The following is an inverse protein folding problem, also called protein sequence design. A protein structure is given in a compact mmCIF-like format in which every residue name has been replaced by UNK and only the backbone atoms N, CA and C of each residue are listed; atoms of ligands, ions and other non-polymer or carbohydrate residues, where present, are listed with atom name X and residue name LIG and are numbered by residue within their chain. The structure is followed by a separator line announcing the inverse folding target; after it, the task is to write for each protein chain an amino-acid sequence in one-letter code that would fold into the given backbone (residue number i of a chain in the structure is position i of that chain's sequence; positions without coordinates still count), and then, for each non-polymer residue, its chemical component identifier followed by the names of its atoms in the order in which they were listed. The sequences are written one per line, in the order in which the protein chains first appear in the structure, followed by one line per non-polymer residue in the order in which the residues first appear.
data_IF_391302645994
#
_entry.id   IF_391302645994
#
_cell.length_a   1.000
_cell.length_b   1.000
_cell.length_c   1.000
_cell.angle_alpha   90.00
_cell.angle_beta   90.00
_cell.angle_gamma   90.00
#
_symmetry.space_group_name_H-M   'P 1'
#
loop_
_entity.id
_entity.type
_entity.pdbx_description
1 polymer ?
#
# COMPACT_ATOMS: atom_id res chain seq x y z
N UNK A 1 -20.19 -1.94 -52.53
CA UNK A 1 -19.15 -2.17 -51.29
C UNK A 1 -18.25 -1.04 -50.57
N UNK A 2 -17.81 -0.78 -49.85
CA UNK A 2 -17.12 0.49 -49.14
C UNK A 2 -15.85 -0.17 -49.40
N UNK A 3 -14.68 0.29 -49.42
CA UNK A 3 -13.49 -0.67 -49.19
C UNK A 3 -13.25 -1.18 -48.41
N UNK A 4 -12.98 -2.88 -48.07
CA UNK A 4 -12.38 -3.62 -47.11
C UNK A 4 -11.13 -2.88 -46.34
N UNK A 5 -11.06 -2.06 -45.21
CA UNK A 5 -10.17 -0.94 -44.89
C UNK A 5 -8.86 -2.05 -44.71
N UNK A 6 -7.77 -2.16 -45.36
CA UNK A 6 -6.60 -2.80 -45.06
C UNK A 6 -6.30 -2.67 -43.17
N UNK A 7 -7.15 -3.70 -42.78
CA UNK A 7 -7.08 -4.15 -40.94
C UNK A 7 -5.82 -4.97 -40.77
N UNK A 8 -5.17 -4.83 -40.05
CA UNK A 8 -4.44 -5.56 -39.29
C UNK A 8 -4.52 -5.81 -37.80
N UNK A 9 -4.21 -7.04 -36.93
CA UNK A 9 -3.98 -7.57 -36.12
C UNK A 9 -3.23 -7.35 -35.27
N UNK A 10 -3.13 -6.96 -34.39
CA UNK A 10 -1.72 -7.02 -33.49
C UNK A 10 -1.97 -7.22 -31.99
N UNK A 11 -0.49 -8.04 -31.47
CA UNK A 11 -0.44 -8.87 -30.53
C UNK A 11 0.75 -7.57 -30.14
N UNK A 12 0.35 -7.85 -28.15
CA UNK A 12 1.58 -7.03 -27.93
C UNK A 12 1.64 -7.68 -26.45
N UNK A 13 2.29 -8.25 -25.87
CA UNK A 13 3.31 -8.51 -24.54
C UNK A 13 3.84 -6.86 -23.83
N UNK A 14 3.41 -6.72 -22.92
CA UNK A 14 3.77 -5.78 -21.89
C UNK A 14 3.94 -6.41 -21.20
N UNK A 15 5.20 -5.69 -20.62
CA UNK A 15 5.97 -6.61 -19.36
C UNK A 15 6.38 -5.36 -18.22
N UNK A 16 6.24 -5.24 -16.91
CA UNK A 16 6.52 -4.54 -16.17
C UNK A 16 5.76 -4.57 -15.16
N UNK A 17 5.68 -3.57 -14.60
CA UNK A 17 4.90 -3.05 -12.61
C UNK A 17 3.21 -2.67 -13.68
N UNK A 18 3.08 -3.33 -14.56
CA UNK A 18 1.89 -3.29 -15.16
C UNK A 18 0.45 -3.97 -14.65
N UNK A 19 0.36 -4.56 -13.53
CA UNK A 19 -0.31 -5.43 -12.91
C UNK A 19 -0.74 -4.52 -11.55
N UNK A 20 -2.47 -4.24 -11.47
CA UNK A 20 -3.05 -3.75 -10.18
C UNK A 20 -2.52 -2.73 -10.00
N UNK A 21 -2.68 -1.98 -11.27
CA UNK A 21 -2.46 -0.28 -11.46
C UNK A 21 -3.31 0.59 -12.42
N UNK A 22 -4.24 -0.08 -12.50
CA UNK A 22 -5.32 0.34 -13.62
C UNK A 22 -4.86 0.26 -14.87
N UNK A 23 -4.12 -0.46 -15.22
CA UNK A 23 -3.59 -1.10 -17.01
C UNK A 23 -4.59 -1.53 -17.91
N UNK A 24 -5.74 -2.73 -17.17
CA UNK A 24 -6.53 -3.15 -18.25
C UNK A 24 -7.69 -2.01 -18.61
N UNK A 25 -8.00 -1.56 -17.36
CA UNK A 25 -8.79 0.26 -17.54
C UNK A 25 -8.25 0.85 -18.73
N UNK A 26 -7.27 1.29 -18.11
CA UNK A 26 -6.82 2.30 -19.56
C UNK A 26 -6.56 1.79 -20.76
N UNK A 27 -6.06 0.55 -21.30
CA UNK A 27 -5.92 0.18 -22.44
C UNK A 27 -7.45 -0.06 -23.04
N UNK A 28 -8.48 -0.59 -22.28
CA UNK A 28 -9.94 -0.88 -23.09
C UNK A 28 -10.00 0.96 -23.02
N UNK A 29 -9.90 1.41 -22.23
CA UNK A 29 -10.36 2.65 -22.74
C UNK A 29 -9.66 3.98 -23.74
N UNK A 30 -8.59 3.06 -23.83
CA UNK A 30 -7.64 3.75 -25.09
C UNK A 30 -7.56 3.07 -26.45
N UNK A 31 -8.37 2.12 -26.62
CA UNK A 31 -8.72 0.84 -27.56
C UNK A 31 -10.55 1.69 -27.65
N UNK A 32 -10.90 1.98 -27.27
CA UNK A 32 -12.39 2.61 -27.28
C UNK A 32 -12.16 3.92 -28.19
N UNK A 33 -11.13 4.90 -27.47
CA UNK A 33 -11.37 6.22 -28.17
C UNK A 33 -10.43 5.97 -29.28
N UNK A 34 -9.77 5.10 -29.60
CA UNK A 34 -8.82 5.48 -30.84
C UNK A 34 -10.03 3.81 -32.20
N UNK A 35 -11.08 3.50 -31.72
CA UNK A 35 -12.00 2.88 -32.70
C UNK A 35 -11.67 0.84 -32.55
N UNK A 36 -10.68 0.34 -31.69
CA UNK A 36 -9.74 -0.61 -32.02
C UNK A 36 -11.07 -1.52 -31.11
N UNK A 37 -10.73 -2.75 -31.66
CA UNK A 37 -11.28 -3.77 -31.28
C UNK A 37 -10.44 -5.08 -30.81
N UNK A 38 -11.17 -6.00 -29.98
CA UNK A 38 -9.79 -7.31 -29.50
C UNK A 38 -9.97 -6.90 -27.87
N UNK A 39 -9.00 -7.63 -27.68
CA UNK A 39 -9.05 -7.76 -25.98
C UNK A 39 -7.91 -7.50 -25.13
N UNK A 40 -7.52 -7.12 -23.50
CA UNK A 40 -6.52 -6.65 -22.80
C UNK A 40 -6.64 -8.31 -21.72
N UNK A 41 -5.79 -8.88 -21.20
CA UNK A 41 -5.36 -9.67 -20.77
C UNK A 41 -4.48 -9.80 -19.58
N UNK A 42 -4.41 -9.86 -17.89
CA UNK A 42 -3.48 -9.90 -17.47
C UNK A 42 -3.19 -11.64 -17.41
N UNK A 43 -1.47 -11.77 -17.82
CA UNK A 43 -0.83 -12.97 -17.32
C UNK A 43 0.01 -12.54 -16.77
N UNK A 44 0.71 -14.30 -16.83
CA UNK A 44 1.94 -14.18 -15.42
C UNK A 44 2.78 -13.97 -15.89
N UNK A 45 3.70 -13.13 -16.88
CA UNK A 45 4.19 -12.26 -17.20
C UNK A 45 4.16 -11.02 -17.22
N UNK A 46 2.95 -10.25 -17.46
CA UNK A 46 3.08 -8.51 -17.58
C UNK A 46 1.23 -8.88 -18.12
N UNK A 47 0.68 -8.26 -19.26
CA UNK A 47 -0.41 -8.38 -19.66
C UNK A 47 -0.35 -8.64 -21.15
N UNK A 48 -1.50 -8.97 -21.71
CA UNK A 48 -1.62 -9.79 -23.07
C UNK A 48 -2.61 -8.33 -23.76
N UNK A 49 -2.41 -7.95 -24.72
CA UNK A 49 -3.09 -7.47 -25.93
C UNK A 49 -3.04 -7.55 -26.89
N UNK A 50 -4.88 -7.77 -27.61
CA UNK A 50 -4.57 -7.93 -29.13
C UNK A 50 -5.89 -6.82 -29.60
N UNK A 51 -4.78 -5.96 -30.00
CA UNK A 51 -5.81 -5.52 -31.45
C UNK A 51 -6.06 -5.41 -32.62
N UNK A 52 -7.35 -4.88 -33.78
CA UNK A 52 -7.27 -5.10 -34.56
C UNK A 52 -8.30 -3.32 -35.42
N UNK A 53 -7.55 -3.29 -36.20
CA UNK A 53 -7.46 -1.96 -36.65
C UNK A 53 -7.19 -1.28 -37.78
N UNK A 54 -6.94 0.37 -38.10
CA UNK A 54 -6.19 0.62 -39.25
C UNK A 54 -4.59 0.71 -39.14
N UNK A 55 -3.74 0.62 -40.20
CA UNK A 55 -2.54 0.33 -39.22
C UNK A 55 -2.28 1.94 -38.48
N UNK A 56 -2.45 3.37 -39.02
CA UNK A 56 -2.53 4.35 -38.37
C UNK A 56 -3.07 4.37 -37.04
N UNK A 57 -4.47 3.57 -36.97
CA UNK A 57 -4.70 4.03 -35.48
C UNK A 57 -3.97 2.73 -34.29
N UNK A 58 -3.53 1.43 -35.30
CA UNK A 58 -2.96 0.84 -34.43
C UNK A 58 -1.09 1.39 -33.80
N UNK A 59 -0.65 2.01 -35.13
CA UNK A 59 0.59 2.59 -34.49
C UNK A 59 0.39 4.36 -33.33
N UNK A 60 -1.07 4.63 -33.67
CA UNK A 60 -1.19 5.20 -32.41
C UNK A 60 -1.73 4.56 -31.15
N UNK A 61 -2.35 3.54 -30.94
CA UNK A 61 -2.23 2.93 -29.78
C UNK A 61 -0.91 2.51 -29.32
N UNK A 62 0.19 1.91 -30.18
CA UNK A 62 1.05 1.96 -29.18
C UNK A 62 2.21 2.78 -29.31
N UNK A 63 1.65 4.00 -29.34
CA UNK A 63 2.43 5.47 -29.05
C UNK A 63 2.41 5.54 -27.52
N UNK A 64 0.44 5.67 -27.68
CA UNK A 64 0.02 6.51 -26.89
C UNK A 64 0.17 5.09 -24.94
N UNK A 65 0.42 3.36 -25.78
CA UNK A 65 0.35 2.37 -24.46
C UNK A 65 1.11 2.55 -23.14
N UNK A 66 2.77 3.56 -24.12
CA UNK A 66 3.34 3.72 -23.26
C UNK A 66 3.29 5.22 -22.77
N UNK A 67 2.95 6.36 -23.66
CA UNK A 67 3.16 7.54 -23.49
C UNK A 67 1.79 8.00 -22.38
N UNK A 68 0.81 7.45 -22.62
CA UNK A 68 -0.23 8.02 -21.61
C UNK A 68 -0.20 6.97 -20.30
N UNK A 69 0.75 5.35 -20.03
CA UNK A 69 0.30 4.82 -19.20
C UNK A 69 -0.35 5.35 -17.94
N UNK A 70 -0.65 4.74 -17.60
CA UNK A 70 -1.22 4.94 -15.69
C UNK A 70 0.20 5.48 -14.76
N UNK A 71 -0.32 6.76 -14.10
CA UNK A 71 0.45 6.82 -12.64
C UNK A 71 1.59 5.88 -11.55
N UNK A 72 1.25 4.69 -11.78
CA UNK A 72 1.39 3.52 -10.85
C UNK A 72 2.12 2.36 -11.94
N UNK A 73 1.92 2.95 -13.26
CA UNK A 73 2.21 1.41 -14.34
C UNK A 73 4.02 2.16 -14.84
N UNK A 74 4.76 1.16 -14.49
CA UNK A 74 5.88 0.79 -15.52
C UNK A 74 6.02 -0.30 -16.64
N UNK A 75 5.86 0.47 -17.60
CA UNK A 75 6.13 -0.17 -18.42
C UNK A 75 7.57 -0.22 -19.26
N UNK A 76 8.25 -1.83 -19.02
CA UNK A 76 9.67 -2.06 -19.35
C UNK A 76 9.62 -2.23 -20.88
N UNK A 77 8.91 -3.15 -21.41
CA UNK A 77 9.21 -3.69 -23.05
C UNK A 77 7.72 -3.67 -23.04
N UNK A 78 7.33 -3.61 -24.39
CA UNK A 78 6.80 -3.76 -25.35
C UNK A 78 6.96 -4.37 -26.51
N UNK A 79 6.66 -6.06 -26.63
CA UNK A 79 6.49 -6.73 -27.81
C UNK A 79 5.70 -6.88 -28.62
N UNK A 80 5.25 -6.47 -30.08
CA UNK A 80 4.17 -6.10 -30.75
C UNK A 80 4.53 -7.36 -32.10
N UNK A 81 4.05 -8.28 -32.20
CA UNK A 81 3.62 -9.21 -33.20
C UNK A 81 2.25 -9.28 -34.37
N UNK A 82 2.94 -8.77 -35.27
CA UNK A 82 1.45 -8.72 -36.35
C UNK A 82 1.09 -10.57 -36.30
N UNK A 83 -0.56 -10.75 -36.26
CA UNK A 83 -1.31 -11.98 -36.16
C UNK A 83 -2.54 -11.71 -37.12
N UNK A 84 -2.89 -12.65 -37.20
CA UNK A 84 -4.65 -13.36 -38.24
C UNK A 84 -5.30 -12.52 -37.62
N UNK A 85 -6.32 -11.25 -38.71
CA UNK A 85 -7.43 -10.66 -38.69
C UNK A 85 -8.38 -11.66 -37.78
N UNK A 86 -9.05 -11.33 -37.28
CA UNK A 86 -10.41 -12.30 -36.84
C UNK A 86 -11.64 -11.45 -36.79
N UNK A 87 -11.56 -10.26 -37.50
CA UNK A 87 -13.00 -9.39 -37.62
C UNK A 87 -14.16 -9.23 -36.23
N UNK A 88 -13.40 -9.14 -34.77
CA UNK A 88 -13.99 -8.98 -33.92
C UNK A 88 -14.81 -7.42 -33.60
N UNK A 89 -15.59 -7.08 -33.57
CA UNK A 89 -16.07 -5.86 -33.12
C UNK A 89 -16.27 -4.86 -32.52
N UNK A 90 -15.70 -5.27 -30.98
CA UNK A 90 -15.90 -4.85 -29.68
C UNK A 90 -14.55 -4.86 -29.27
N UNK A 91 -13.95 -4.17 -27.52
CA UNK A 91 -12.75 -4.47 -27.09
C UNK A 91 -13.00 -4.81 -25.73
N UNK A 92 -12.32 -5.66 -25.19
CA UNK A 92 -13.23 -6.51 -23.84
C UNK A 92 -11.97 -6.81 -22.99
N UNK A 93 -12.49 -6.76 -21.77
CA UNK A 93 -11.28 -7.15 -20.69
C UNK A 93 -11.67 -8.48 -20.35
N UNK A 94 -10.89 -9.14 -20.95
CA UNK A 94 -10.57 -10.74 -20.53
C UNK A 94 -10.17 -11.26 -18.71
N UNK A 95 -10.80 -12.58 -18.75
CA UNK A 95 -10.21 -12.98 -17.38
C UNK A 95 -8.81 -13.30 -17.51
N UNK A 96 -7.89 -13.33 -16.65
CA UNK A 96 -6.89 -13.25 -16.07
C UNK A 96 -6.30 -15.00 -16.74
N UNK A 97 -5.18 -15.44 -17.28
CA UNK A 97 -4.39 -16.32 -17.66
C UNK A 97 -4.18 -16.54 -16.70
N UNK A 98 -4.12 -18.24 -15.81
CA UNK A 98 -3.76 -18.40 -14.83
C UNK A 98 -2.29 -19.93 -15.15
N UNK A 99 -1.21 -19.26 -14.83
CA UNK A 99 -0.25 -20.56 -14.99
C UNK A 99 0.62 -20.52 -13.74
N UNK A 100 1.20 -21.60 -13.50
CA UNK A 100 2.35 -22.53 -12.60
C UNK A 100 3.68 -21.35 -12.77
N UNK A 101 3.78 -20.63 -13.64
CA UNK A 101 4.98 -20.01 -13.90
C UNK A 101 4.45 -18.46 -13.98
N UNK A 102 5.05 -17.71 -13.09
CA UNK A 102 4.49 -16.07 -12.87
C UNK A 102 5.94 -15.22 -12.28
N UNK A 103 5.94 -14.13 -13.12
CA UNK A 103 7.55 -13.26 -13.99
C UNK A 103 6.46 -12.08 -13.85
N UNK A 104 5.14 -11.75 -13.37
CA UNK A 104 4.75 -10.42 -13.41
C UNK A 104 4.96 -9.33 -12.49
N UNK A 105 5.44 -8.27 -11.94
CA UNK A 105 6.01 -7.99 -11.21
C UNK A 105 4.97 -7.17 -10.38
N UNK A 106 4.62 -7.14 -9.39
CA UNK A 106 3.66 -6.55 -8.37
C UNK A 106 4.23 -5.20 -8.02
N UNK A 107 2.50 -3.96 -7.88
CA UNK A 107 2.86 -2.58 -7.34
C UNK A 107 3.56 -2.59 -5.99
N UNK A 108 4.10 -1.64 -6.06
CA UNK A 108 4.19 -1.20 -4.26
C UNK A 108 2.79 -0.70 -3.50
N UNK A 109 2.36 -0.77 -2.40
CA UNK A 109 1.43 -0.38 -1.88
C UNK A 109 1.64 1.13 -1.86
N UNK A 110 0.15 1.87 -2.15
CA UNK A 110 -0.16 3.58 -2.56
C UNK A 110 -0.70 3.93 -1.68
N UNK A 111 -0.09 5.57 -1.36
CA UNK A 111 -0.85 6.19 -0.39
C UNK A 111 -2.58 6.34 -0.74
N UNK A 112 -3.37 6.70 -0.22
CA UNK A 112 -4.33 7.20 -0.84
C UNK A 112 -4.59 8.62 -1.62
N UNK A 113 -5.23 8.71 -2.66
CA UNK A 113 -5.12 9.39 -3.72
C UNK A 113 -6.38 10.84 -3.27
N UNK A 114 -6.02 11.90 -4.21
CA UNK A 114 -6.83 13.27 -3.09
C UNK A 114 -8.68 13.30 -3.55
N UNK A 115 -8.82 12.41 -4.95
CA UNK A 115 -10.10 12.32 -5.34
C UNK A 115 -10.48 11.05 -4.00
N UNK A 116 -10.42 9.76 -3.65
CA UNK A 116 -10.53 8.92 -2.97
C UNK A 116 -10.68 10.10 -1.38
N UNK A 117 -10.03 10.90 -1.34
CA UNK A 117 -10.18 11.63 -0.16
C UNK A 117 -11.12 12.69 0.47
N UNK A 118 -11.12 13.01 -0.82
CA UNK A 118 -12.46 14.05 -1.25
C UNK A 118 -13.74 13.27 -0.63
N UNK A 119 -13.39 11.72 -1.45
CA UNK A 119 -14.96 11.31 -1.31
C UNK A 119 -15.09 10.89 0.37
N UNK A 120 -13.75 10.57 1.14
CA UNK A 120 -14.19 10.49 2.68
C UNK A 120 -14.47 10.97 3.41
N UNK A 121 -14.25 12.48 2.70
CA UNK A 121 -14.61 14.06 3.65
C UNK A 121 -16.01 14.60 2.76
N UNK A 122 -16.54 14.22 2.00
CA UNK A 122 -18.14 14.30 1.08
C UNK A 122 -19.28 13.58 2.68
N UNK A 123 -19.41 14.55 3.14
CA UNK A 123 -20.82 13.70 3.60
C UNK A 123 -22.38 12.85 2.59
N UNK A 124 -21.97 13.54 1.74
CA UNK A 124 -22.87 12.83 0.12
C UNK A 124 -22.86 11.71 -0.07
N UNK A 125 -21.21 11.89 -0.11
CA UNK A 125 -20.68 10.12 -1.01
C UNK A 125 -21.09 9.63 -0.32
N UNK A 126 -21.78 7.70 -0.44
CA UNK A 126 -21.57 6.98 -0.09
C UNK A 126 -20.52 6.16 0.52
N UNK A 127 -19.62 6.39 0.25
CA UNK A 127 -18.00 6.25 1.11
C UNK A 127 -17.08 7.38 2.23
N UNK A 128 -18.50 8.37 2.46
CA UNK A 128 -18.05 8.99 3.72
C UNK A 128 -17.58 9.00 5.04
N UNK A 129 -16.36 8.96 5.55
CA UNK A 129 -15.43 8.16 6.53
C UNK A 129 -15.30 6.79 6.57
N UNK A 130 -15.27 6.37 5.20
CA UNK A 130 -14.99 5.07 4.89
C UNK A 130 -13.64 4.82 5.42
N UNK A 131 -13.22 4.16 6.20
CA UNK A 131 -11.40 3.67 6.06
C UNK A 131 -10.95 3.16 5.36
N UNK A 132 -11.29 2.49 4.46
CA UNK A 132 -11.21 1.48 3.22
C UNK A 132 -10.79 1.84 1.85
N UNK A 133 -11.38 3.32 1.92
CA UNK A 133 -11.90 3.43 0.25
C UNK A 133 -10.24 3.77 -0.35
N UNK A 134 -10.26 3.20 -1.78
CA UNK A 134 -9.49 3.16 -2.50
C UNK A 134 -9.88 3.18 -3.70
N UNK A 135 -8.88 3.01 -4.93
CA UNK A 135 -9.46 3.08 -6.71
C UNK A 135 -8.09 2.78 -6.96
N UNK A 136 -8.52 2.26 -8.43
CA UNK A 136 -7.11 1.55 -9.67
C UNK A 136 -5.72 2.30 -9.25
N UNK A 137 -5.70 4.19 -8.67
CA UNK A 137 -4.54 4.63 -8.78
C UNK A 137 -4.25 4.60 -7.15
N UNK A 138 -5.11 4.09 -6.29
CA UNK A 138 -3.96 4.10 -4.97
C UNK A 138 -4.50 2.94 -4.28
N UNK A 139 -4.36 2.87 -2.66
CA UNK A 139 -4.11 1.69 -1.93
C UNK A 139 -3.36 0.81 -1.64
N UNK A 140 -3.66 -0.15 -1.18
CA UNK A 140 -2.94 -1.51 -0.36
C UNK A 140 -3.00 -2.24 -1.74
N UNK A 141 -1.86 -3.01 -2.39
CA UNK A 141 -1.39 -3.96 -3.34
C UNK A 141 -0.02 -5.03 -2.84
N UNK A 142 1.47 -4.63 -2.44
CA UNK A 142 1.88 -5.67 -2.31
C UNK A 142 1.02 -6.59 -0.85
N UNK A 143 0.49 -5.61 0.07
CA UNK A 143 0.40 -5.99 1.50
C UNK A 143 -0.95 -7.27 1.30
N UNK A 144 -1.41 -6.78 0.41
CA UNK A 144 -2.37 -7.84 0.00
C UNK A 144 -2.58 -9.10 -1.06
N UNK A 145 -1.58 -8.96 -1.53
CA UNK A 145 -2.03 -9.70 -2.71
C UNK A 145 -1.13 -11.22 -2.51
N UNK A 146 -1.99 -11.97 -2.65
CA UNK A 146 -1.75 -13.15 -2.47
C UNK A 146 -0.91 -14.12 -3.75
N UNK A 147 -1.61 -13.69 -4.65
CA UNK A 147 -0.44 -14.76 -6.07
C UNK A 147 -0.98 -13.47 -7.16
N UNK A 148 -0.24 -14.25 -8.11
CA UNK A 148 -0.74 -13.54 -9.52
C UNK A 148 -0.71 -14.66 -10.94
N UNK A 149 -1.88 -14.01 -11.62
CA UNK A 149 -1.94 -12.80 -12.01
C UNK A 149 -3.11 -11.75 -10.67
N UNK A 150 -2.69 -10.53 -10.73
CA UNK A 150 -3.63 -9.87 -9.93
C UNK A 150 -4.72 -9.61 -9.75
N UNK A 151 -5.85 -10.16 -9.21
CA UNK A 151 -7.08 -9.83 -9.34
C UNK A 151 -7.87 -10.07 -8.02
N UNK A 152 -9.13 -9.92 -7.90
CA UNK A 152 -9.55 -10.02 -6.30
C UNK A 152 -9.77 -11.11 -5.60
N UNK A 153 -9.82 -12.14 -6.29
CA UNK A 153 -10.03 -13.69 -5.74
C UNK A 153 -8.18 -14.07 -5.02
N UNK A 154 -7.60 -13.31 -5.78
CA UNK A 154 -6.18 -13.81 -5.12
C UNK A 154 -5.39 -12.76 -4.66
N UNK A 155 -6.69 -12.09 -3.80
CA UNK A 155 -5.96 -10.56 -2.66
C UNK A 155 -6.60 -11.11 -1.49
N UNK A 156 -6.34 -10.90 -0.40
CA UNK A 156 -7.00 -10.74 0.87
C UNK A 156 -8.64 -9.70 0.30
N UNK A 157 -8.68 -9.77 -0.29
CA UNK A 157 -10.09 -8.78 -0.39
C UNK A 157 -10.90 -10.09 -0.91
N UNK A 158 -10.21 -11.44 -1.34
CA UNK A 158 -11.39 -12.47 -1.88
C UNK A 158 -12.83 -12.51 -0.85
N UNK A 159 -12.85 -12.53 0.60
CA UNK A 159 -13.52 -12.83 1.03
C UNK A 159 -14.87 -11.78 1.02
N UNK A 160 -14.81 -10.61 0.35
CA UNK A 160 -15.69 -9.29 0.66
C UNK A 160 -16.10 -9.12 -0.55
N UNK A 161 -17.50 -9.97 -1.04
CA UNK A 161 -18.17 -10.32 -2.07
C UNK A 161 -18.45 -8.68 -2.25
N UNK A 162 -18.65 -8.01 -3.72
CA UNK A 162 -18.87 -6.76 -4.03
C UNK A 162 -20.51 -6.54 -3.91
N UNK A 163 -21.18 -5.58 -3.19
CA UNK A 163 -22.48 -5.25 -3.30
C UNK A 163 -22.57 -5.07 -4.61
N UNK A 164 -23.83 -4.91 -5.07
CA UNK A 164 -24.72 -4.12 -6.50
C UNK A 164 -24.14 -2.93 -6.70
N UNK A 165 -23.36 -1.60 -5.86
CA UNK A 165 -23.41 -0.96 -6.45
C UNK A 165 -21.52 -0.48 -6.33
N UNK A 166 -20.82 -1.27 -5.81
CA UNK A 166 -19.48 -1.34 -5.81
C UNK A 166 -19.39 -2.67 -7.01
N UNK A 167 -20.36 -3.39 -7.43
CA UNK A 167 -20.11 -3.88 -9.00
C UNK A 167 -20.44 -3.28 -10.42
N UNK A 168 -21.17 -2.08 -9.84
CA UNK A 168 -21.70 -1.75 -10.96
C UNK A 168 -20.74 -0.48 -11.77
N UNK A 169 -20.02 0.46 -10.39
CA UNK A 169 -18.47 1.35 -10.47
C UNK A 169 -17.74 0.16 -11.24
N UNK A 170 -17.29 -0.98 -10.99
CA UNK A 170 -16.03 -2.30 -10.79
C UNK A 170 -16.66 -2.50 -12.37
N UNK A 171 -17.75 -2.66 -13.16
CA UNK A 171 -17.89 -3.18 -14.15
C UNK A 171 -18.06 -1.40 -15.15
N UNK A 172 -18.31 -0.29 -14.94
CA UNK A 172 -18.71 0.86 -15.52
C UNK A 172 -17.26 1.31 -16.16
N UNK A 173 -16.91 1.31 -17.51
CA UNK A 173 -15.94 2.22 -17.95
C UNK A 173 -15.36 3.45 -17.71
N UNK A 174 -16.78 4.07 -17.29
CA UNK A 174 -16.43 6.08 -16.71
C UNK A 174 -16.05 6.14 -15.38
N UNK A 175 -16.54 4.80 -14.88
CA UNK A 175 -16.33 4.97 -13.06
C UNK A 175 -14.59 4.90 -12.59
N UNK A 176 -14.21 5.79 -12.08
CA UNK A 176 -12.68 5.51 -11.90
C UNK A 176 -12.26 4.27 -11.19
N UNK A 177 -13.45 3.60 -10.73
CA UNK A 177 -13.06 1.90 -10.09
C UNK A 177 -13.19 1.21 -10.46
N UNK A 178 -13.58 1.34 -12.51
CA UNK A 178 -13.66 0.33 -13.46
C UNK A 178 -12.10 -0.96 -13.14
N UNK A 179 -12.64 -1.80 -12.74
CA UNK A 179 -11.29 -2.94 -13.08
C UNK A 179 -10.90 -2.83 -11.61
N UNK A 180 -11.13 -1.95 -10.47
CA UNK A 180 -10.54 -1.60 -9.00
C UNK A 180 -10.68 -2.92 -8.28
N UNK A 181 -9.83 -4.21 -8.15
CA UNK A 181 -9.59 -5.18 -7.63
C UNK A 181 -9.87 -5.05 -5.61
N UNK A 182 -9.60 -3.97 -5.38
CA UNK A 182 -9.67 -4.04 -3.94
C UNK A 182 -11.01 -2.92 -3.88
N UNK A 183 -11.37 -2.99 -4.63
CA UNK A 183 -13.06 -1.70 -4.44
C UNK A 183 -14.00 -2.48 -3.74
N UNK A 184 -14.70 -1.68 -2.17
CA UNK A 184 -15.55 -1.93 -1.14
C UNK A 184 -16.01 -0.63 -0.83
N UNK A 185 -17.12 -1.03 -0.01
CA UNK A 185 -18.13 0.27 0.49
C UNK A 185 -18.40 -0.53 2.35
N UNK A 186 -19.13 0.76 2.94
CA UNK A 186 -19.28 0.19 4.15
C UNK A 186 -20.28 -0.92 4.19
N UNK A 187 -20.73 -1.20 3.57
CA UNK A 187 -21.65 -2.64 3.00
C UNK A 187 -21.12 -3.91 2.71
N UNK A 188 -20.55 -3.47 1.94
CA UNK A 188 -19.55 -5.27 1.61
C UNK A 188 -17.90 -5.25 1.80
N UNK A 189 -17.24 -4.13 2.48
CA UNK A 189 -16.14 -4.11 2.62
C UNK A 189 -15.53 -4.38 4.00
N UNK A 190 -13.81 -4.22 4.23
CA UNK A 190 -13.66 -4.47 6.03
C UNK A 190 -14.32 -3.35 7.00
N UNK A 191 -14.60 -3.39 8.27
CA UNK A 191 -14.65 -2.49 9.12
C UNK A 191 -13.73 -2.85 10.23
N UNK A 192 -13.87 -1.88 10.63
CA UNK A 192 -13.31 -1.56 12.00
C UNK A 192 -13.54 -1.24 13.76
N UNK A 193 -13.11 -2.13 14.58
CA UNK A 193 -13.71 -2.18 16.17
C UNK A 193 -12.54 -1.55 16.76
N UNK A 194 -13.08 -1.49 17.73
CA UNK A 194 -12.00 -0.91 19.06
C UNK A 194 -12.40 -2.24 20.27
N UNK A 195 -10.88 -2.74 20.50
CA UNK A 195 -11.30 -4.30 22.01
C UNK A 195 -10.39 -3.01 22.91
N UNK A 196 -10.82 -2.93 24.25
CA UNK A 196 -10.21 -2.66 25.13
C UNK A 196 -9.18 -3.13 25.70
N UNK A 197 -8.09 -3.53 26.57
CA UNK A 197 -7.38 -4.32 27.08
C UNK A 197 -7.82 -5.16 27.92
N UNK A 198 -8.59 -4.77 28.94
CA UNK A 198 -9.90 -5.62 29.88
C UNK A 198 -10.31 -6.80 28.83
N UNK A 199 -11.10 -6.21 27.94
CA UNK A 199 -12.09 -6.87 26.46
C UNK A 199 -11.09 -7.85 26.09
N UNK A 200 -9.55 -7.80 26.22
CA UNK A 200 -8.63 -8.44 25.55
C UNK A 200 -8.28 -9.78 26.20
N UNK A 201 -8.45 -9.91 27.46
CA UNK A 201 -7.67 -10.79 28.21
C UNK A 201 -8.35 -12.11 28.40
N UNK A 202 -9.79 -11.97 28.17
CA UNK A 202 -10.39 -13.60 27.99
C UNK A 202 -11.22 -13.65 26.38
N UNK A 203 -10.91 -14.60 25.95
CA UNK A 203 -11.36 -15.08 24.85
C UNK A 203 -12.54 -14.66 24.25
N UNK A 204 -13.53 -15.25 25.18
CA UNK A 204 -14.93 -15.18 25.43
C UNK A 204 -15.11 -13.71 25.59
N UNK A 205 -14.64 -12.71 26.17
CA UNK A 205 -14.62 -11.32 26.46
C UNK A 205 -14.44 -10.59 24.89
N UNK A 206 -13.38 -11.39 24.23
CA UNK A 206 -12.94 -10.73 23.01
C UNK A 206 -13.56 -10.68 21.90
N UNK A 207 -13.65 -12.22 21.68
CA UNK A 207 -14.79 -12.24 20.76
C UNK A 207 -16.19 -11.62 20.57
N UNK A 208 -16.70 -11.26 21.98
CA UNK A 208 -17.81 -10.36 22.13
C UNK A 208 -17.55 -8.67 21.74
N UNK A 209 -16.01 -8.60 21.89
CA UNK A 209 -15.87 -6.89 21.66
C UNK A 209 -15.60 -6.78 19.93
N UNK A 210 -15.54 -8.34 18.79
CA UNK A 210 -15.36 -7.59 17.72
C UNK A 210 -15.97 -7.72 16.88
N UNK A 211 -16.62 -6.78 17.52
CA UNK A 211 -18.53 -6.04 16.83
C UNK A 211 -17.99 -4.52 15.81
N UNK A 212 -18.39 -4.80 14.34
CA UNK A 212 -18.32 -4.08 13.53
C UNK A 212 -18.59 -2.27 14.13
N UNK A 213 -17.45 -1.30 14.35
CA UNK A 213 -18.15 -0.53 14.95
C UNK A 213 -17.83 0.99 13.69
N UNK A 214 -17.31 0.98 12.83
CA UNK A 214 -16.75 1.60 11.57
C UNK A 214 -16.80 3.02 12.04
N UNK A 215 -16.99 4.13 12.10
CA UNK A 215 -17.03 5.51 12.49
C UNK A 215 -16.94 5.81 13.98
N UNK A 216 -17.57 4.66 14.70
CA UNK A 216 -17.63 4.62 15.96
C UNK A 216 -16.18 4.27 16.72
N UNK A 217 -15.39 3.23 16.14
CA UNK A 217 -14.31 3.10 16.51
C UNK A 217 -13.00 3.93 16.52
N UNK A 218 -13.47 5.13 15.36
CA UNK A 218 -12.52 6.38 15.27
C UNK A 218 -12.57 6.91 16.74
N UNK A 219 -13.71 7.11 16.52
CA UNK A 219 -14.37 8.24 18.29
C UNK A 219 -13.94 7.70 19.28
N UNK A 220 -13.95 6.30 19.79
CA UNK A 220 -13.14 5.68 20.70
C UNK A 220 -12.00 5.67 20.67
N UNK A 221 -11.22 5.83 19.78
CA UNK A 221 -9.35 5.95 19.34
C UNK A 221 -9.32 7.70 20.03
N UNK A 222 -10.17 8.68 19.63
CA UNK A 222 -9.84 9.43 20.14
C UNK A 222 -10.00 9.39 21.23
N UNK A 223 -11.21 9.33 22.10
CA UNK A 223 -11.39 8.96 22.91
C UNK A 223 -9.85 8.38 24.10
N UNK A 224 -9.73 7.69 23.77
CA UNK A 224 -8.56 6.87 24.45
C UNK A 224 -7.19 8.15 24.32
N UNK A 225 -6.66 8.39 23.20
CA UNK A 225 -5.90 9.27 22.93
C UNK A 225 -6.24 10.17 23.81
N UNK A 226 -7.33 10.91 23.74
CA UNK A 226 -7.33 11.94 24.44
C UNK A 226 -7.01 12.07 26.15
N UNK A 227 -7.72 10.86 26.52
CA UNK A 227 -7.44 10.06 27.98
C UNK A 227 -6.37 9.97 28.39
N UNK A 228 -4.52 9.67 27.30
CA UNK A 228 -3.41 9.96 27.34
C UNK A 228 -2.95 8.41 27.00
N UNK A 229 -3.88 7.54 26.93
CA UNK A 229 -3.64 5.74 26.45
C UNK A 229 -2.92 5.35 25.36
N UNK A 230 -2.55 4.38 25.36
CA UNK A 230 -1.96 4.18 24.35
C UNK A 230 -2.30 3.05 23.45
N UNK A 231 -2.75 3.28 22.19
CA UNK A 231 -3.88 2.15 21.59
C UNK A 231 -2.81 1.70 20.32
N UNK A 232 -3.15 0.15 20.04
CA UNK A 232 -2.34 -0.08 19.09
C UNK A 232 -3.03 -0.38 17.54
N UNK A 233 -2.48 0.09 16.64
CA UNK A 233 -3.78 0.51 15.68
C UNK A 233 -3.14 -0.62 14.67
N UNK A 234 -4.43 -1.62 13.52
CA UNK A 234 -3.89 -2.05 12.24
C UNK A 234 -4.06 -1.10 10.82
N UNK A 235 -2.13 -1.05 10.77
CA UNK A 235 -2.56 -0.57 8.91
C UNK A 235 -2.52 -1.13 7.96
N UNK A 236 -2.02 -0.80 7.24
CA UNK A 236 -2.08 -1.45 6.10
C UNK A 236 -0.76 -2.55 5.62
N UNK A 237 0.50 -2.36 6.01
CA UNK A 237 1.71 -3.42 6.19
C UNK A 237 2.03 -4.17 7.68
N UNK A 238 1.54 -3.69 8.87
CA UNK A 238 1.36 -3.95 9.99
C UNK A 238 0.61 -3.41 10.96
N UNK A 239 1.13 -3.76 12.33
CA UNK A 239 0.00 -3.14 13.44
C UNK A 239 1.25 -1.75 14.02
N UNK A 240 0.90 -1.00 14.23
CA UNK A 240 1.59 0.53 14.89
C UNK A 240 1.04 0.20 16.28
N UNK A 241 1.50 1.40 17.12
CA UNK A 241 1.38 1.57 18.47
C UNK A 241 1.05 3.42 18.43
N UNK A 242 0.24 3.53 18.69
CA UNK A 242 -0.07 5.16 18.93
C UNK A 242 -0.06 6.11 20.05
N UNK A 243 -0.10 7.00 20.14
CA UNK A 243 -0.42 7.92 21.57
C UNK A 243 -0.05 9.25 20.71
N UNK A 244 -0.60 9.93 22.07
CA UNK A 244 -0.80 11.84 21.66
C UNK A 244 0.98 12.15 22.09
N UNK A 245 1.00 12.46 20.32
CA UNK A 245 2.71 12.99 20.28
C UNK A 245 3.31 14.09 21.69
N UNK A 246 2.03 15.40 22.18
CA UNK A 246 2.12 16.64 22.85
C UNK A 246 1.81 15.67 24.04
N UNK A 247 1.41 15.09 24.35
CA UNK A 247 1.59 14.32 25.19
C UNK A 247 2.77 13.61 26.63
N UNK A 248 3.66 14.30 27.05
CA UNK A 248 4.68 13.78 27.50
C UNK A 248 4.66 12.55 28.38
N UNK A 249 3.68 12.57 29.22
CA UNK A 249 3.33 11.32 30.17
C UNK A 249 3.08 9.91 28.97
N UNK A 250 2.14 10.19 27.90
CA UNK A 250 1.76 9.22 27.31
C UNK A 250 3.17 8.80 26.61
N UNK A 251 3.94 9.30 26.26
CA UNK A 251 4.94 8.77 25.21
C UNK A 251 6.18 8.41 26.00
N UNK A 252 6.46 8.99 27.28
CA UNK A 252 7.10 7.84 28.35
C UNK A 252 6.46 7.02 28.78
N UNK A 253 4.96 6.72 29.11
CA UNK A 253 4.76 5.14 29.17
C UNK A 253 5.09 4.43 28.18
N UNK A 254 4.48 4.86 26.72
CA UNK A 254 4.79 3.79 25.79
C UNK A 254 6.45 3.47 25.39
N UNK A 255 7.67 4.41 25.57
CA UNK A 255 8.83 4.24 25.78
C UNK A 255 9.04 3.13 27.05
N UNK A 256 8.79 3.26 28.01
CA UNK A 256 9.04 2.59 29.09
C UNK A 256 8.28 0.67 28.70
N UNK A 257 6.56 0.90 28.28
CA UNK A 257 5.93 -0.57 28.06
C UNK A 257 6.90 -0.86 26.66
N UNK A 258 7.63 -0.33 25.97
CA UNK A 258 8.40 -1.02 24.33
C UNK A 258 9.73 -1.37 25.21
N UNK A 259 10.21 -1.25 26.22
CA UNK A 259 12.04 -0.92 26.55
C UNK A 259 12.81 -0.13 25.58
N UNK A 260 12.09 1.02 24.51
CA UNK A 260 12.33 1.60 23.85
C UNK A 260 12.70 3.45 24.49
N UNK A 261 13.88 3.79 25.17
CA UNK A 261 14.30 4.87 25.84
C UNK A 261 14.73 5.93 25.04
N UNK A 262 15.94 5.77 24.44
CA UNK A 262 16.50 6.65 23.47
C UNK A 262 15.95 6.71 21.76
N UNK A 263 15.37 5.53 21.28
CA UNK A 263 15.72 5.79 19.99
C UNK A 263 14.67 6.40 19.65
N UNK A 264 14.76 7.12 18.84
CA UNK A 264 13.63 7.81 17.99
C UNK A 264 12.23 7.52 17.83
N UNK A 265 10.90 8.04 17.80
CA UNK A 265 9.37 7.52 17.26
C UNK A 265 8.95 8.39 16.66
N UNK A 266 8.38 7.65 15.34
CA UNK A 266 7.84 8.59 14.16
C UNK A 266 7.22 9.59 14.79
N UNK A 267 6.55 10.35 14.07
CA UNK A 267 5.29 10.93 14.44
C UNK A 267 4.29 11.29 12.94
N UNK A 268 2.62 10.87 13.29
CA UNK A 268 2.26 11.06 12.53
C UNK A 268 1.55 12.43 12.81
N UNK A 269 1.47 13.48 10.89
CA UNK A 269 0.63 14.96 11.28
C UNK A 269 0.15 15.27 10.15
N UNK A 270 -1.08 15.58 10.70
CA UNK A 270 -1.81 15.89 9.20
C UNK A 270 -1.66 15.92 7.75
N UNK A 271 -1.02 16.73 7.50
CA UNK A 271 -0.43 17.46 6.09
C UNK A 271 1.00 17.91 6.28
N UNK A 272 1.44 18.74 5.22
CA UNK A 272 2.60 19.64 5.34
C UNK A 272 2.92 20.35 5.91
N UNK A 273 1.60 21.47 6.14
CA UNK A 273 1.60 22.55 6.53
C UNK A 273 1.76 22.17 8.18
N UNK A 274 1.08 21.14 8.75
CA UNK A 274 1.50 20.64 10.60
C UNK A 274 2.87 20.44 10.94
N UNK A 275 3.67 19.83 9.60
CA UNK A 275 5.23 19.14 9.76
C UNK A 275 5.88 20.42 9.84
N UNK A 276 5.46 21.53 9.53
CA UNK A 276 6.71 22.89 9.19
C UNK A 276 6.03 22.96 10.86
N UNK A 277 5.30 23.04 11.19
CA UNK A 277 4.97 23.75 12.54
C UNK A 277 5.93 23.59 14.02
N UNK A 278 6.59 21.75 13.45
CA UNK A 278 7.60 21.40 14.16
C UNK A 278 8.56 20.59 13.72
N UNK A 279 9.16 20.85 12.49
CA UNK A 279 10.22 20.74 11.43
C UNK A 279 10.79 21.72 10.71
N UNK A 280 12.23 22.05 10.63
CA UNK A 280 12.32 22.43 9.22
C UNK A 280 11.90 21.84 8.32
N UNK A 281 11.07 22.09 6.98
CA UNK A 281 10.75 21.43 5.97
C UNK A 281 11.32 22.36 4.32
N UNK A 282 12.51 21.74 3.80
CA UNK A 282 12.22 22.52 2.06
C UNK A 282 11.33 22.02 1.38
N UNK A 283 11.35 22.39 0.11
CA UNK A 283 10.95 21.80 -1.04
C UNK A 283 10.64 20.31 -1.63
N UNK A 284 12.14 20.32 -1.63
CA UNK A 284 12.15 18.43 -1.85
C UNK A 284 11.41 17.57 -0.51
N UNK A 285 11.90 18.01 0.41
CA UNK A 285 11.18 17.33 1.95
C UNK A 285 9.92 17.25 1.58
N UNK A 286 9.23 18.23 1.85
CA UNK A 286 7.92 18.29 1.22
C UNK A 286 7.63 17.52 0.07
N UNK A 287 8.26 17.33 -0.60
CA UNK A 287 7.62 16.04 -2.08
C UNK A 287 7.80 14.97 -1.55
N UNK A 288 8.72 14.57 -0.78
CA UNK A 288 9.03 13.23 0.02
C UNK A 288 7.82 12.79 0.55
N UNK A 289 7.72 13.76 1.80
CA UNK A 289 6.35 13.80 2.73
C UNK A 289 5.20 13.59 1.63
N UNK A 290 5.10 13.81 0.73
CA UNK A 290 3.75 14.32 -0.01
C UNK A 290 3.89 13.07 -1.38
N UNK A 291 5.07 12.52 -1.38
CA UNK A 291 5.46 10.81 -2.42
C UNK A 291 3.66 9.99 -2.35
N UNK A 292 3.52 9.10 -3.47
CA UNK A 292 2.42 8.36 -3.15
C UNK A 292 3.20 7.40 -1.82
N UNK A 293 4.23 6.78 -1.59
CA UNK A 293 4.66 6.22 -1.02
C UNK A 293 4.67 6.48 0.64
N UNK A 294 4.46 7.70 0.97
CA UNK A 294 4.41 8.01 2.00
C UNK A 294 5.33 7.99 3.17
N UNK A 295 6.86 8.13 3.36
CA UNK A 295 7.56 7.57 4.22
C UNK A 295 7.57 8.13 5.34
N UNK A 296 8.35 7.54 6.16
CA UNK A 296 8.68 8.75 7.50
C UNK A 296 10.24 9.18 7.10
N UNK A 297 9.81 10.65 7.15
CA UNK A 297 11.20 11.57 6.96
C UNK A 297 11.59 12.01 7.76
N UNK A 298 13.03 12.14 7.83
CA UNK A 298 13.62 12.78 8.93
C UNK A 298 14.10 13.73 9.00
N UNK A 299 13.63 14.62 9.36
CA UNK A 299 13.01 16.39 9.00
C UNK A 299 14.13 17.23 10.61
N UNK A 300 15.09 18.16 10.53
CA UNK A 300 15.34 18.69 11.26
C UNK A 300 14.51 19.36 12.43
N UNK A 301 14.37 18.77 13.41
CA UNK A 301 13.59 19.28 14.39
C UNK A 301 13.46 20.84 14.77
N UNK A 302 12.69 21.85 15.58
CA UNK A 302 12.20 22.93 15.66
C UNK A 302 13.06 23.10 17.09
N UNK A 303 13.69 24.23 17.71
CA UNK A 303 13.98 24.00 18.51
C UNK A 303 12.55 24.41 19.83
N UNK A 304 11.53 25.31 19.77
CA UNK A 304 10.43 25.63 20.15
C UNK A 304 9.32 24.57 19.94
N UNK A 305 9.87 23.74 19.34
CA UNK A 305 8.79 21.76 19.04
C UNK A 305 9.19 21.14 20.39
N UNK A 306 8.52 21.23 21.97
CA UNK A 306 8.80 20.91 23.32
C UNK A 306 8.36 19.41 22.94
N UNK A 307 8.07 19.14 22.62
CA UNK A 307 7.71 17.48 22.23
C UNK A 307 8.33 16.74 21.61
N UNK A 308 8.95 17.22 21.06
CA UNK A 308 10.06 16.81 19.94
C UNK A 308 11.34 15.63 20.75
N UNK A 309 11.52 16.60 21.83
CA UNK A 309 12.35 16.07 22.94
C UNK A 309 11.77 15.23 23.36
N UNK A 310 10.43 14.54 23.71
CA UNK A 310 10.09 13.28 24.38
C UNK A 310 10.32 12.19 23.48
N UNK A 311 9.98 12.64 21.88
CA UNK A 311 9.92 12.26 20.69
C UNK A 311 11.12 11.33 20.16
N UNK A 312 12.23 12.50 20.08
CA UNK A 312 13.59 11.74 19.60
C UNK A 312 14.92 12.83 21.02
N UNK A 313 14.55 11.81 21.96
CA UNK A 313 15.73 12.67 23.03
C UNK A 313 16.93 12.45 22.42
N UNK A 314 17.52 13.56 23.15
CA UNK A 314 19.16 14.00 22.20
C UNK A 314 19.67 13.70 20.90
N UNK A 315 18.38 14.00 20.22
CA UNK A 315 18.63 13.78 18.51
C UNK A 315 18.10 15.73 18.30
N UNK A 316 18.95 16.19 17.01
CA UNK A 316 18.70 17.12 16.37
C UNK A 316 17.31 16.94 15.13
N UNK A 317 16.65 15.42 14.68
CA UNK A 317 16.07 14.88 13.79
C UNK A 317 14.75 14.67 14.79
N UNK A 318 13.59 14.59 13.87
CA UNK A 318 12.62 14.58 13.93
C UNK A 318 11.88 13.46 12.88
N UNK A 319 11.43 12.32 12.95
CA UNK A 319 10.62 11.23 12.07
C UNK A 319 9.35 11.61 11.82
N UNK A 320 9.08 12.81 10.58
CA UNK A 320 7.65 12.99 10.50
C UNK A 320 6.89 11.82 9.18
N UNK A 321 6.04 11.62 9.52
CA UNK A 321 4.92 10.90 8.36
C UNK A 321 3.56 11.41 8.12
N UNK A 322 3.44 11.96 6.72
CA UNK A 322 1.67 12.33 6.75
C UNK A 322 0.75 10.98 6.76
N UNK A 323 -0.58 11.18 6.55
CA UNK A 323 -1.46 9.83 6.63
C UNK A 323 -1.30 9.30 5.22
N UNK A 324 -1.37 7.65 5.04
CA UNK A 324 -1.42 7.28 4.13
C UNK A 324 -2.67 6.25 3.61
N UNK A 325 -3.17 6.24 4.66
CA UNK A 325 -4.66 5.73 4.26
C UNK A 325 -5.99 6.49 4.76
N UNK A 326 -7.07 6.29 4.60
CA UNK A 326 -8.64 6.87 5.07
C UNK A 326 -8.31 6.83 6.46
N UNK A 327 -7.97 5.58 7.15
CA UNK A 327 -8.49 5.18 8.42
C UNK A 327 -7.38 6.23 9.21
N UNK A 328 -5.71 6.70 8.95
CA UNK A 328 -5.22 7.25 9.02
C UNK A 328 -5.20 8.90 8.87
N UNK A 329 -6.21 9.13 8.10
CA UNK A 329 -6.36 11.02 7.84
C UNK A 329 -7.17 10.86 9.12
N UNK A 330 -8.19 10.17 9.26
CA UNK A 330 -9.17 9.80 10.48
C UNK A 330 -8.59 9.70 11.73
N UNK A 331 -7.92 9.10 11.65
CA UNK A 331 -7.67 8.70 13.26
C UNK A 331 -6.53 10.37 13.53
N UNK A 332 -6.03 10.80 12.65
CA UNK A 332 -5.33 12.52 12.74
C UNK A 332 -5.72 13.32 13.32
N UNK A 333 -7.00 13.09 12.84
CA UNK A 333 -7.97 14.65 13.54
C UNK A 333 -7.76 14.65 15.02
N UNK A 334 -7.15 13.85 16.23
CA UNK A 334 -7.02 14.42 17.47
C UNK A 334 -5.87 14.63 17.34
N UNK A 335 -5.14 15.21 16.14
CA UNK A 335 -3.85 15.93 16.20
C UNK A 335 -2.70 15.19 16.24
N UNK A 336 -1.02 15.01 16.13
CA UNK A 336 -0.12 14.86 16.15
C UNK A 336 0.17 13.35 16.88
N UNK A 337 0.00 12.23 16.49
CA UNK A 337 0.18 10.88 16.75
C UNK A 337 1.84 10.44 16.65
N UNK A 338 2.29 10.22 18.02
CA UNK A 338 3.62 9.01 17.50
C UNK A 338 3.04 8.03 17.08
N UNK A 339 3.33 7.12 15.96
CA UNK A 339 3.05 6.39 15.46
C UNK A 339 4.49 5.27 14.88
N UNK A 340 4.62 4.31 15.99
CA UNK A 340 5.94 3.47 16.10
C UNK A 340 5.32 2.22 15.42
N UNK A 341 6.26 0.84 14.71
CA UNK A 341 6.10 -0.06 14.59
C UNK A 341 5.40 -0.76 15.99
N UNK A 342 4.34 -1.80 15.94
CA UNK A 342 3.57 -2.44 16.92
C UNK A 342 4.56 -4.01 17.48
N UNK A 343 5.39 -3.42 18.15
CA UNK A 343 5.98 -5.23 18.27
C UNK A 343 6.94 -4.29 19.58
N UNK A 344 7.52 -5.35 20.46
CA UNK A 344 8.29 -5.43 20.96
C UNK A 344 9.74 -4.95 20.47
N UNK A 345 10.66 -4.47 21.38
CA UNK A 345 11.62 -4.29 20.86
C UNK A 345 12.63 -5.26 20.14
N UNK A 346 13.05 -5.18 18.83
CA UNK A 346 13.68 -6.35 18.05
C UNK A 346 13.17 -7.45 17.96
N UNK A 347 11.59 -7.42 17.67
CA UNK A 347 10.99 -8.37 17.13
C UNK A 347 10.28 -7.77 15.34
N UNK A 348 9.64 -8.28 15.04
CA UNK A 348 8.84 -7.90 13.78
C UNK A 348 8.18 -7.36 14.20
N UNK A 349 7.31 -6.24 13.49
CA UNK A 349 5.97 -6.04 13.58
C UNK A 349 4.72 -7.06 13.39
N UNK A 350 3.58 -7.32 14.65
CA UNK A 350 2.83 -7.99 14.22
C UNK A 350 1.94 -7.32 12.97
N UNK A 351 0.95 -8.77 12.37
CA UNK A 351 0.13 -8.52 11.58
C UNK A 351 -1.43 -8.95 11.69
N UNK A 352 -1.49 -10.10 12.46
CA UNK A 352 -2.59 -10.74 12.40
C UNK A 352 -3.16 -9.74 13.28
N UNK A 353 -4.90 -9.93 13.84
CA UNK A 353 -5.64 -9.61 15.07
C UNK A 353 -5.44 -10.67 16.40
N UNK A 354 -4.90 -11.65 16.07
CA UNK A 354 -4.14 -12.92 16.87
C UNK A 354 -2.91 -12.29 17.53
N UNK A 355 -2.15 -12.40 16.90
CA UNK A 355 -0.64 -11.83 17.57
C UNK A 355 -0.68 -10.25 17.65
N UNK A 356 -1.37 -9.64 17.57
CA UNK A 356 -1.81 -8.17 18.16
C UNK A 356 -1.90 -8.21 19.52
N UNK A 357 -3.05 -9.36 19.90
CA UNK A 357 -3.87 -9.85 20.75
C UNK A 357 -2.81 -10.38 21.40
N UNK A 358 -1.87 -11.00 21.41
CA UNK A 358 -0.77 -11.66 22.92
C UNK A 358 0.52 -10.94 22.63
N UNK A 359 0.76 -10.20 21.77
CA UNK A 359 1.82 -9.36 22.08
C UNK A 359 1.85 -8.01 22.53
N UNK A 360 0.83 -7.30 21.74
CA UNK A 360 0.53 -6.18 22.07
C UNK A 360 -0.26 -5.33 23.37
N UNK A 361 -1.34 -6.15 23.43
CA UNK A 361 -1.64 -6.00 24.53
C UNK A 361 -1.41 -5.68 25.63
N UNK A 362 0.24 -6.48 25.95
CA UNK A 362 0.77 -5.76 27.54
C UNK A 362 1.20 -4.16 27.34
N UNK A 363 1.51 -4.20 25.97
CA UNK A 363 2.06 -2.55 25.37
C UNK A 363 1.05 -1.67 24.85
N UNK A 364 -0.15 -1.93 24.97
CA UNK A 364 -1.61 -0.75 25.11
C UNK A 364 -2.46 -1.14 25.97
N UNK A 365 -3.28 -0.04 25.76
CA UNK A 365 -4.55 0.01 26.45
C UNK A 365 -6.21 -0.42 25.77
N UNK A 366 -5.75 -0.16 24.58
CA UNK A 366 -6.94 -1.15 23.44
C UNK A 366 -6.01 -1.20 22.34
N UNK A 367 -6.67 -2.16 21.68
CA UNK A 367 -6.44 -2.41 19.94
C UNK A 367 -7.81 -1.97 18.85
N UNK A 368 -7.13 -1.48 18.07
CA UNK A 368 -7.98 -1.28 16.91
C UNK A 368 -7.53 -1.72 15.43
N UNK A 369 -8.92 -2.69 15.61
CA UNK A 369 -8.32 -3.70 14.49
C UNK A 369 -9.42 -3.88 13.44
N UNK A 370 -9.35 -4.31 12.52
CA UNK A 370 -9.91 -4.37 11.38
C UNK A 370 -10.05 -6.19 10.52
N UNK A 371 -11.30 -6.93 9.92
CA UNK A 371 -11.12 -7.54 9.44
C UNK A 371 -10.67 -7.99 7.50
N UNK A 372 -9.72 -6.67 7.48
CA UNK A 372 -8.84 -6.91 6.60
C UNK A 372 -7.90 -8.01 6.77
N UNK A 373 -6.80 -8.97 5.84
CA UNK A 373 -6.03 -9.36 6.27
C UNK A 373 -4.74 -8.36 5.66
N UNK A 374 -3.30 -8.76 6.54
CA UNK A 374 -2.76 -8.46 5.42
C UNK A 374 -1.48 -9.32 5.62
N UNK A 375 -1.19 -10.30 3.99
CA UNK A 375 -0.46 -10.68 3.78
C UNK A 375 0.57 -10.78 3.39
N UNK A 376 1.57 -10.21 3.25
CA UNK A 376 2.84 -9.32 3.59
C UNK A 376 2.97 -8.57 4.13
N UNK A 377 4.04 -8.86 5.69
CA UNK A 377 4.35 -7.58 6.27
C UNK A 377 4.89 -6.54 5.81
N UNK A 378 4.74 -5.62 6.17
CA UNK A 378 5.83 -4.41 5.53
C UNK A 378 5.98 -3.35 6.54
N UNK A 379 7.08 -3.19 7.09
CA UNK A 379 7.30 -1.86 7.89
C UNK A 379 7.04 -0.60 6.96
N UNK A 380 6.81 0.85 7.83
CA UNK A 380 7.03 1.72 7.09
C UNK A 380 8.49 2.11 6.62
N UNK A 381 8.76 2.57 5.58
CA UNK A 381 9.65 3.23 4.94
C UNK A 381 10.51 4.33 5.59
N UNK A 382 11.65 4.42 5.94
CA UNK A 382 12.25 5.88 6.49
C UNK A 382 13.28 6.27 5.66
N UNK A 383 13.37 7.71 5.07
CA UNK A 383 14.25 8.61 4.34
C UNK A 383 14.65 10.16 4.95
N UNK A 384 16.02 10.26 4.48
CA UNK A 384 16.40 11.73 4.63
C UNK A 384 16.82 11.94 3.11
N UNK A 385 16.90 13.42 3.13
CA UNK A 385 17.36 14.37 2.24
C UNK A 385 18.54 14.78 2.64
N UNK A 386 19.19 14.36 1.45
CA UNK A 386 20.72 14.73 1.34
C UNK A 386 20.96 15.01 -0.13
N UNK A 387 21.84 16.53 0.06
CA UNK A 387 22.04 16.73 -1.25
C UNK A 387 20.90 16.87 -2.30
N UNK A 388 19.62 17.30 -1.99
CA UNK A 388 19.07 17.07 -3.15
C UNK A 388 18.37 15.98 -3.59
N UNK A 389 18.52 14.62 -2.69
CA UNK A 389 18.37 13.61 -3.23
C UNK A 389 17.69 12.40 -1.75
N UNK A 390 17.17 11.75 -2.02
CA UNK A 390 16.57 10.80 -1.47
C UNK A 390 17.41 9.84 -0.95
N UNK A 391 18.03 9.68 0.01
CA UNK A 391 18.50 8.81 0.92
C UNK A 391 17.31 7.86 1.86
N UNK A 392 17.31 6.40 1.35
CA UNK A 392 16.80 5.24 1.63
C UNK A 392 17.08 4.32 3.07
N UNK A 393 16.74 5.20 4.35
CA UNK A 393 17.65 4.67 5.56
C UNK A 393 16.73 2.96 5.75
N UNK A 394 15.47 3.07 5.34
CA UNK A 394 14.44 1.60 4.99
C UNK A 394 14.09 1.69 4.02
N UNK A 395 13.91 0.61 3.08
CA UNK A 395 13.27 0.53 2.21
C UNK A 395 12.13 -0.60 3.21
N UNK A 396 10.52 -0.04 2.20
CA UNK A 396 9.99 -0.90 2.92
C UNK A 396 8.67 -0.35 2.36
N UNK A 397 7.88 -0.35 3.11
CA UNK A 397 6.40 0.05 2.39
C UNK A 397 6.56 1.41 1.32
N UNK A 398 5.90 1.46 0.40
CA UNK A 398 5.75 2.47 -0.51
C UNK A 398 6.82 2.01 -2.12
N UNK A 399 7.90 1.35 -1.74
CA UNK A 399 9.18 0.68 -2.20
C UNK A 399 8.99 -0.75 -2.79
N UNK A 400 9.12 -1.62 -1.66
CA UNK A 400 8.73 -2.66 -2.10
C UNK A 400 7.59 -3.36 -2.69
N UNK A 401 7.56 -4.07 -3.93
CA UNK A 401 8.73 -5.27 -3.97
C UNK A 401 9.09 -4.70 -5.49
N UNK A 402 9.01 -3.08 -5.85
CA UNK A 402 9.41 -2.55 -7.12
C UNK A 402 10.92 -3.08 -6.95
N UNK A 403 11.11 -3.65 -8.41
CA UNK A 403 12.19 -3.72 -8.47
C UNK A 403 13.79 -2.82 -9.14
N UNK A 404 14.97 -3.38 -8.56
CA UNK A 404 15.76 -2.65 -9.47
C UNK A 404 16.18 -2.64 -10.45
N UNK A 405 16.29 -2.47 -11.90
CA UNK A 405 16.82 -2.13 -13.23
C UNK A 405 18.53 -2.36 -13.53
N UNK A 406 19.12 -3.65 -13.08
CA UNK A 406 20.24 -4.26 -13.10
C UNK A 406 20.94 -3.80 -14.65
N UNK A 407 20.56 -3.89 -15.65
CA UNK A 407 20.85 -3.24 -16.78
C UNK A 407 21.25 -4.25 -17.52
N UNK A 408 21.16 -5.38 -17.49
CA UNK A 408 21.78 -6.46 -17.86
C UNK A 408 20.78 -8.16 -16.85
N UNK A 409 20.85 -8.45 -17.81
CA UNK A 409 20.50 -10.46 -17.20
C UNK A 409 21.27 -10.88 -16.47
N UNK A 410 20.73 -11.55 -15.59
CA UNK A 410 21.48 -12.02 -14.19
C UNK A 410 20.80 -13.32 -13.90
N UNK A 411 21.75 -14.43 -12.96
CA UNK A 411 20.86 -15.46 -12.33
C UNK A 411 19.84 -15.11 -11.56
N UNK A 412 19.36 -16.32 -11.56
CA UNK A 412 18.47 -16.00 -10.11
C UNK A 412 19.09 -16.83 -8.83
N UNK A 413 19.12 -15.72 -8.08
CA UNK A 413 19.66 -15.62 -6.88
C UNK A 413 19.09 -15.35 -5.68
N UNK A 414 18.92 -15.90 -5.19
CA UNK A 414 18.24 -15.56 -3.05
C UNK A 414 19.80 -15.51 -2.44
N UNK A 415 20.00 -13.80 -2.13
CA UNK A 415 20.64 -13.19 -1.25
C UNK A 415 19.88 -12.93 0.06
N UNK A 416 20.58 -13.17 1.19
CA UNK A 416 19.44 -13.39 2.88
C UNK A 416 20.43 -11.75 2.94
N UNK A 417 20.90 -11.42 2.75
CA UNK A 417 21.99 -10.07 3.17
C UNK A 417 22.60 -10.50 4.51
N UNK A 418 22.43 -9.54 5.73
CA UNK A 418 23.32 -9.80 6.59
C UNK A 418 22.22 -9.57 8.32
N UNK A 419 23.26 -9.72 9.28
CA UNK A 419 22.50 -9.91 10.30
C UNK A 419 21.39 -8.68 11.21
N UNK A 420 21.84 -7.47 11.09
CA UNK A 420 21.31 -6.25 11.28
C UNK A 420 20.76 -5.38 10.07
N UNK A 421 19.96 -5.00 10.58
CA UNK A 421 18.52 -4.40 9.41
C UNK A 421 18.49 -5.06 8.14
N UNK A 422 18.23 -6.70 8.39
CA UNK A 422 17.99 -7.67 7.23
C UNK A 422 16.82 -6.95 6.20
N UNK A 423 17.04 -7.07 4.90
CA UNK A 423 16.16 -7.44 3.79
C UNK A 423 16.76 -8.57 2.96
N UNK A 424 15.83 -9.29 2.47
CA UNK A 424 16.61 -10.56 1.33
C UNK A 424 16.19 -9.72 0.12
N UNK A 425 16.84 -10.19 -0.96
CA UNK A 425 17.36 -10.28 -2.46
C UNK A 425 16.90 -10.63 -3.54
N UNK A 426 15.77 -11.34 -4.15
CA UNK A 426 16.00 -12.36 -5.18
C UNK A 426 16.41 -11.41 -6.28
N UNK A 427 17.09 -12.03 -7.44
CA UNK A 427 17.83 -11.89 -8.73
C UNK A 427 16.90 -12.33 -9.59
N UNK A 428 16.46 -12.05 -10.65
CA UNK A 428 15.47 -12.15 -11.89
C UNK A 428 15.73 -11.83 -12.90
N UNK A 429 15.87 -12.79 -13.94
CA UNK A 429 15.35 -12.18 -15.62
C UNK A 429 16.84 -11.03 -15.30
N UNK A 430 16.37 -9.36 -15.32
CA UNK A 430 17.48 -8.41 -15.34
C UNK A 430 17.12 -7.54 -13.78
N UNK A 431 16.32 -7.91 -13.43
CA UNK A 431 15.88 -7.20 -11.87
C UNK A 431 16.49 -8.06 -10.56
N UNK A 432 16.68 -6.79 -9.61
CA UNK A 432 16.52 -7.37 -8.28
C UNK A 432 15.82 -6.74 -7.36
N UNK A 433 14.98 -7.51 -6.80
CA UNK A 433 13.49 -7.80 -6.13
C UNK A 433 13.93 -7.92 -4.64
N UNK A 434 14.01 -7.25 -4.21
CA UNK A 434 14.13 -6.62 -2.62
C UNK A 434 12.67 -7.11 -1.67
N UNK A 435 12.84 -7.75 -0.44
CA UNK A 435 11.85 -7.80 0.51
C UNK A 435 12.06 -6.33 1.50
N UNK A 436 10.43 -6.23 2.09
CA UNK A 436 10.36 -5.51 2.77
C UNK A 436 12.29 -5.50 4.24
N UNK A 437 11.79 -4.44 5.03
CA UNK A 437 12.51 -4.92 5.91
C UNK A 437 12.21 -5.29 7.03
N UNK A 438 13.48 -6.84 7.21
CA UNK A 438 13.06 -7.23 8.15
C UNK A 438 13.05 -7.36 9.89
N UNK A 439 14.09 -6.34 10.26
CA UNK A 439 14.68 -5.76 11.67
C UNK A 439 15.69 -6.85 11.50
N UNK A 440 16.48 -7.00 13.27
CA UNK A 440 17.86 -7.28 13.39
C UNK A 440 17.43 -8.96 13.64
N UNK A 441 18.06 -9.81 12.97
CA UNK A 441 17.87 -11.37 12.81
C UNK A 441 18.46 -11.74 14.11
N UNK A 442 17.78 -11.72 15.35
CA UNK A 442 17.89 -11.90 16.76
C UNK A 442 17.16 -13.13 17.42
N UNK A 443 16.08 -13.49 16.65
CA UNK A 443 15.10 -13.86 17.05
C UNK A 443 14.45 -14.91 15.71
N UNK A 444 13.60 -16.20 16.71
CA UNK A 444 12.75 -16.85 16.01
C UNK A 444 12.05 -16.68 14.89
N UNK A 445 11.03 -14.91 15.48
CA UNK A 445 10.16 -14.05 15.14
C UNK A 445 10.88 -13.59 13.65
N UNK A 446 12.11 -13.10 13.88
CA UNK A 446 12.78 -12.75 12.61
C UNK A 446 13.03 -13.58 11.74
N UNK A 447 13.67 -14.74 12.37
CA UNK A 447 13.91 -15.95 11.35
C UNK A 447 12.66 -16.25 10.03
N UNK A 448 11.21 -16.46 10.98
CA UNK A 448 10.26 -16.46 10.23
C UNK A 448 9.64 -16.03 9.49
N UNK A 449 9.57 -15.04 9.72
CA UNK A 449 9.01 -13.33 8.90
C UNK A 449 10.14 -12.99 7.79
N UNK A 450 11.84 -13.86 7.87
CA UNK A 450 12.43 -14.05 6.25
C UNK A 450 11.97 -15.00 5.76
N UNK A 451 11.82 -16.40 6.35
CA UNK A 451 10.97 -17.72 5.49
C UNK A 451 10.17 -16.64 5.11
N UNK A 452 8.93 -16.53 5.39
CA UNK A 452 7.82 -15.96 4.88
C UNK A 452 7.71 -15.03 3.41
N UNK A 453 9.07 -14.38 3.65
CA UNK A 453 9.55 -12.91 2.88
C UNK A 453 10.29 -13.87 1.64
N UNK A 454 10.72 -14.61 2.34
CA UNK A 454 11.44 -15.36 0.86
C UNK A 454 10.42 -16.38 -0.06
N UNK A 455 9.45 -16.57 0.64
CA UNK A 455 8.45 -17.53 0.02
C UNK A 455 7.86 -16.52 -0.75
N UNK A 456 7.23 -15.23 -0.14
CA UNK A 456 6.66 -14.48 -1.28
C UNK A 456 7.66 -13.26 -2.45
N UNK A 457 8.84 -13.69 -2.32
CA UNK A 457 9.79 -13.66 -3.11
C UNK A 457 9.65 -14.80 -4.76
N UNK A 458 10.08 -15.32 -3.64
CA UNK A 458 10.12 -16.80 -4.81
C UNK A 458 8.81 -17.13 -6.06
#
# INVERSE_FOLDING_TARGET
MPPSENKRREHFDVRGTVQGVGFRPFVFSLAQRLGLCGFVQNNPGGVTIEVEGSPDRLARFAAALVAEAPPLAQVQSVDVTPIGCVGERDFSIYASEISAHADALIAPDVATCDACLAETANPTDRRWRYPFTNCTNCGPRYTIVVGVPYDRARTTMRRFTMCEDCAREYHDPADRRFHAQPNACPRCGPTVWLVDRQQGESADAYDQACEPMGERAVEAFHHAIAAGQIVAVKGIGGFHLACAADNAQAVATLRARKGRFEKPLAVMVADAEAARRFAHVDDFEQQLLESPARPIVLLRSRADCRWARDAAPGCGWLGLMLPYSPLHVMLVECGPLVITSGNLSEEPIAATNDDARKRLAPLADALLLHDRDIHAVCDDSVVRAVDGRALLLRRSRGFVPAPLDLGRPVRSVLAVGGDLKAALCLTKGRHAIMSQHLGDMGNWLTLDAARRAADNLL
#
